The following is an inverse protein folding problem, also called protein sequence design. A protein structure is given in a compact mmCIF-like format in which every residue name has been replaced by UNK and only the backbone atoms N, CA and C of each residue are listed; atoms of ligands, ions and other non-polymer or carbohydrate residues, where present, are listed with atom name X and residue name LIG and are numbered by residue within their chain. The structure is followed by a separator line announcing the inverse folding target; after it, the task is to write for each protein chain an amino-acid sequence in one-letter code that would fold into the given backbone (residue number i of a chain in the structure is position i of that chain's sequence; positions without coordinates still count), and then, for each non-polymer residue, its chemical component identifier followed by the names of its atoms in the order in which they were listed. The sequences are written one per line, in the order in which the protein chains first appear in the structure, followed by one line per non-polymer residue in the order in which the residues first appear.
data_IF_558993935645
#
_entry.id   IF_558993935645
#
_cell.length_a   1.000
_cell.length_b   1.000
_cell.length_c   1.000
_cell.angle_alpha   90.00
_cell.angle_beta   90.00
_cell.angle_gamma   90.00
#
_symmetry.space_group_name_H-M   'P 1'
#
loop_
_entity.id
_entity.type
_entity.pdbx_description
1 polymer ?
#
# COMPACT_ATOMS: atom_id res chain seq x y z
N UNK A 1 4.07 11.87 4.59
CA UNK A 1 3.94 10.64 3.94
C UNK A 1 3.09 10.53 2.59
N UNK A 2 3.87 10.38 1.44
CA UNK A 2 2.61 10.81 0.11
C UNK A 2 1.38 9.71 -0.49
N UNK A 3 0.44 10.79 -0.29
CA UNK A 3 -0.37 9.69 -0.78
C UNK A 3 -1.08 10.19 -2.05
N UNK A 4 -1.05 10.17 -3.31
CA UNK A 4 -1.26 9.80 -4.44
C UNK A 4 -3.28 9.97 -4.52
N UNK A 5 -3.56 10.66 -4.96
CA UNK A 5 -5.64 10.85 -4.58
C UNK A 5 -5.83 9.75 -5.69
N UNK A 6 -5.36 9.54 -6.84
CA UNK A 6 -5.90 8.69 -7.69
C UNK A 6 -4.95 7.05 -7.49
N UNK A 7 -4.76 6.95 -6.31
CA UNK A 7 -4.53 5.58 -5.63
C UNK A 7 -5.39 5.54 -4.83
N UNK A 8 -5.54 6.49 -3.63
CA UNK A 8 -6.67 6.61 -2.69
C UNK A 8 -8.03 6.42 -3.35
N UNK A 9 -8.02 6.53 -4.41
CA UNK A 9 -9.80 6.99 -5.29
C UNK A 9 -9.84 5.25 -5.01
N UNK A 10 -8.87 4.13 -5.59
CA UNK A 10 -9.63 2.97 -5.70
C UNK A 10 -10.38 2.39 -4.28
N UNK A 11 -10.27 3.25 -2.99
CA UNK A 11 -10.48 2.33 -1.67
C UNK A 11 -11.31 3.22 -1.04
N UNK A 12 -11.51 4.38 -1.29
CA UNK A 12 -12.68 5.69 -1.22
C UNK A 12 -12.93 6.61 -2.23
N UNK A 13 -14.19 6.63 -2.23
CA UNK A 13 -15.14 7.43 -3.12
C UNK A 13 -14.73 8.83 -3.21
N UNK A 14 -13.71 9.34 -3.66
CA UNK A 14 -13.26 10.94 -3.37
C UNK A 14 -14.61 11.99 -4.22
N UNK A 15 -15.16 12.63 -3.96
CA UNK A 15 -16.07 13.46 -4.53
C UNK A 15 -15.86 14.86 -5.09
N UNK A 16 -14.63 15.39 -3.52
CA UNK A 16 -14.19 16.70 -3.51
C UNK A 16 -12.69 16.72 -4.26
N UNK A 17 -12.77 18.48 -4.11
CA UNK A 17 -11.50 18.95 -4.59
C UNK A 17 -10.25 18.72 -3.82
N UNK A 18 -8.62 18.19 -3.86
CA UNK A 18 -7.82 17.82 -3.55
C UNK A 18 -7.52 18.71 -2.18
N UNK A 19 -8.04 20.08 -2.34
CA UNK A 19 -7.58 21.12 -1.10
C UNK A 19 -8.74 20.89 -0.10
N UNK A 20 -10.17 20.28 -0.28
CA UNK A 20 -11.33 20.09 0.37
C UNK A 20 -11.00 18.46 1.09
N UNK A 21 -10.19 17.72 0.66
CA UNK A 21 -9.41 16.22 0.98
C UNK A 21 -8.38 16.60 2.10
N UNK A 22 -7.75 17.63 1.60
CA UNK A 22 -6.44 17.60 2.40
C UNK A 22 -6.99 17.73 4.04
N UNK A 23 -8.21 19.08 3.42
CA UNK A 23 -8.88 19.59 4.91
C UNK A 23 -9.27 18.62 5.97
N UNK A 24 -9.81 17.53 5.30
CA UNK A 24 -10.68 16.57 5.88
C UNK A 24 -9.76 15.72 6.70
N UNK A 25 -8.36 15.31 5.94
CA UNK A 25 -7.29 14.65 6.74
C UNK A 25 -6.59 15.51 7.75
N UNK A 26 -6.63 17.19 7.65
CA UNK A 26 -6.24 17.95 8.47
C UNK A 26 -7.05 17.86 9.83
N UNK A 27 -8.62 17.49 9.65
CA UNK A 27 -9.36 17.53 10.69
C UNK A 27 -9.31 16.35 11.65
N UNK A 28 -9.07 15.20 10.89
CA UNK A 28 -8.38 13.69 11.22
C UNK A 28 -7.03 13.98 12.09
N UNK A 29 -6.29 15.23 12.41
CA UNK A 29 -5.16 15.26 12.40
C UNK A 29 -3.87 14.54 11.58
N UNK A 30 -3.72 14.39 10.70
CA UNK A 30 -2.97 14.60 9.53
C UNK A 30 -2.95 15.62 9.02
N UNK A 31 -1.71 16.60 9.37
CA UNK A 31 -1.30 18.31 8.18
C UNK A 31 -1.08 17.69 7.13
N UNK A 32 -1.49 18.82 6.35
CA UNK A 32 -0.83 18.82 4.92
C UNK A 32 1.05 19.35 4.97
N UNK A 33 1.98 18.75 4.76
CA UNK A 33 3.45 19.41 5.22
C UNK A 33 3.66 20.03 3.50
N UNK A 34 3.14 19.57 2.56
CA UNK A 34 3.44 20.45 1.28
C UNK A 34 2.60 20.74 0.14
N UNK A 35 2.87 22.27 -0.35
CA UNK A 35 1.27 22.34 -1.49
C UNK A 35 1.06 21.27 -2.22
N UNK A 36 0.18 20.69 -2.20
CA UNK A 36 -0.78 20.16 -3.63
C UNK A 36 0.31 20.75 -5.01
N UNK A 37 0.98 19.72 -5.22
CA UNK A 37 1.08 19.82 -7.03
C UNK A 37 0.10 19.34 -8.33
N UNK A 38 0.56 19.59 -9.44
CA UNK A 38 -0.25 18.95 -10.21
C UNK A 38 -0.80 17.58 -10.33
N UNK A 39 0.27 16.85 -10.14
CA UNK A 39 -0.13 15.74 -9.65
C UNK A 39 -0.51 14.84 -9.03
N UNK A 40 -1.50 16.21 -7.88
CA UNK A 40 -2.51 15.43 -7.16
C UNK A 40 -1.86 14.53 -5.96
N UNK A 41 -0.97 14.82 -5.31
CA UNK A 41 -0.35 14.31 -4.26
C UNK A 41 -0.68 15.11 -2.95
N UNK A 42 -0.73 14.28 -2.01
CA UNK A 42 -0.86 15.14 -0.93
C UNK A 42 0.24 14.54 -0.09
N UNK A 43 1.29 15.61 0.57
CA UNK A 43 2.39 15.14 1.56
C UNK A 43 1.92 15.25 3.30
N UNK A 44 1.29 14.28 3.37
CA UNK A 44 1.00 14.18 4.92
C UNK A 44 1.67 13.96 6.40
N UNK A 45 1.95 14.85 7.29
CA UNK A 45 2.80 14.88 8.22
C UNK A 45 2.20 14.03 8.83
N UNK A 46 3.12 12.63 9.41
CA UNK A 46 2.61 11.92 10.57
C UNK A 46 3.48 12.39 12.28
N UNK A 47 2.44 12.64 13.13
CA UNK A 47 2.67 13.22 14.26
C UNK A 47 2.03 12.27 15.27
N UNK A 48 0.93 11.47 14.95
CA UNK A 48 0.48 10.83 16.34
C UNK A 48 0.91 9.44 16.15
N UNK A 49 0.60 8.78 16.94
CA UNK A 49 0.87 6.95 17.10
C UNK A 49 -0.04 6.36 16.65
N UNK A 50 -0.26 6.90 15.21
CA UNK A 50 -0.96 6.09 14.33
C UNK A 50 -0.82 5.23 13.45
N UNK A 51 0.95 4.24 13.69
CA UNK A 51 1.16 3.31 12.69
C UNK A 51 0.10 2.57 11.27
N UNK A 52 -0.67 2.55 11.77
CA UNK A 52 -1.90 2.42 10.35
C UNK A 52 -2.50 3.47 9.30
N UNK A 53 -1.49 4.59 9.67
CA UNK A 53 -1.83 5.64 8.75
C UNK A 53 -0.14 5.79 8.01
N UNK A 54 0.37 4.92 7.72
CA UNK A 54 1.37 4.84 7.32
C UNK A 54 1.21 3.83 6.10
N UNK A 55 -0.04 3.84 5.53
CA UNK A 55 -0.48 3.01 4.44
C UNK A 55 -1.51 3.27 4.17
N UNK A 56 -1.90 3.30 2.31
CA UNK A 56 -2.79 3.66 1.39
C UNK A 56 -4.44 3.78 2.33
N UNK A 57 -4.13 1.99 2.34
CA UNK A 57 -5.52 1.81 2.94
C UNK A 57 -5.80 2.37 4.08
N UNK A 58 -4.60 2.45 5.15
CA UNK A 58 -5.78 2.53 6.62
C UNK A 58 -5.75 4.40 6.57
N UNK A 59 -5.24 5.44 5.74
CA UNK A 59 -5.51 6.68 5.06
C UNK A 59 -7.16 6.65 4.81
N UNK A 60 -7.42 5.64 3.59
CA UNK A 60 -8.94 5.50 3.18
C UNK A 60 -10.01 5.06 4.41
N UNK A 61 -9.36 4.15 5.37
CA UNK A 61 -10.17 3.58 6.21
C UNK A 61 -10.62 5.27 7.06
N UNK A 62 -9.83 5.85 7.67
CA UNK A 62 -10.37 6.89 8.15
C UNK A 62 -11.06 8.23 7.44
N UNK A 63 -10.99 8.09 6.32
CA UNK A 63 -11.09 9.55 5.28
C UNK A 63 -12.69 8.59 4.74
N UNK A 64 -12.60 7.40 4.46
CA UNK A 64 -13.67 7.42 4.43
C UNK A 64 -15.19 6.96 5.40
N UNK A 65 -14.47 6.78 6.68
CA UNK A 65 -15.54 6.95 8.10
C UNK A 65 -15.51 8.27 8.13
N UNK A 66 -14.67 8.97 7.93
CA UNK A 66 -14.82 10.69 8.26
C UNK A 66 -15.97 11.47 6.88
N UNK A 67 -15.86 11.37 5.65
CA UNK A 67 -16.96 11.35 4.33
C UNK A 67 -18.14 10.66 4.26
N UNK A 68 -18.70 9.52 5.40
CA UNK A 68 -19.37 8.59 5.36
C UNK A 68 -19.43 7.88 4.34
N UNK A 69 -18.38 7.76 3.72
CA UNK A 69 -18.35 7.07 2.68
C UNK A 69 -17.82 5.21 2.55
N UNK A 70 -18.05 4.31 1.64
CA UNK A 70 -17.59 3.02 1.79
C UNK A 70 -16.29 3.02 1.72
N UNK A 71 -15.82 2.09 2.31
CA UNK A 71 -14.36 1.58 1.96
C UNK A 71 -14.38 0.27 1.66
N UNK A 72 -13.69 0.50 0.39
CA UNK A 72 -13.53 -0.42 -0.97
C UNK A 72 -12.35 -1.31 -1.23
N UNK A 73 -12.18 -2.62 -0.11
CA UNK A 73 -11.11 -3.13 0.08
C UNK A 73 -11.07 -4.24 -1.02
N UNK A 74 -9.59 -4.10 -1.73
CA UNK A 74 -9.42 -5.38 -2.47
C UNK A 74 -9.75 -6.94 -2.28
N UNK A 75 -10.82 -7.10 -2.92
CA UNK A 75 -11.19 -8.61 -2.59
C UNK A 75 -9.87 -9.65 -2.81
N UNK A 76 -9.76 -10.57 -1.72
CA UNK A 76 -8.31 -11.33 -1.54
C UNK A 76 -9.02 -12.79 -2.79
N UNK A 77 -8.76 -12.95 -4.23
CA UNK A 77 -9.42 -14.45 -4.30
C UNK A 77 -8.48 -15.39 -4.06
N UNK A 78 -9.14 -15.88 -2.75
CA UNK A 78 -8.83 -16.88 -2.54
C UNK A 78 -8.57 -18.31 -3.36
N UNK A 79 -7.94 -18.25 -4.44
CA UNK A 79 -7.75 -19.62 -4.93
C UNK A 79 -6.70 -19.96 -3.79
N UNK A 80 -7.27 -21.39 -3.96
CA UNK A 80 -6.44 -22.03 -2.21
C UNK A 80 -4.89 -22.31 -3.36
N UNK A 81 -3.88 -21.92 -2.61
CA UNK A 81 -2.44 -22.43 -3.16
C UNK A 81 -2.41 -24.24 -3.07
N UNK A 82 -1.78 -24.43 -4.49
CA UNK A 82 -1.62 -25.91 -4.71
C UNK A 82 -0.58 -26.00 -3.23
N UNK A 83 -1.17 -27.75 -3.28
CA UNK A 83 -0.44 -28.24 -1.83
C UNK A 83 0.80 -28.43 -3.27
N UNK A 84 2.06 -27.88 -2.53
CA UNK A 84 3.30 -28.47 -2.97
C UNK A 84 3.71 -29.78 -2.69
N UNK A 85 4.48 -30.45 -3.83
CA UNK A 85 5.68 -31.52 -3.00
C UNK A 85 6.24 -31.66 -2.33
N UNK A 86 6.69 -32.73 -1.85
CA UNK A 86 7.61 -32.70 -1.01
C UNK A 86 9.04 -32.72 -1.32
N UNK A 87 9.29 -32.86 -2.06
CA UNK A 87 10.84 -31.78 -3.29
C UNK A 87 9.82 -30.31 -3.51
N UNK A 88 9.51 -30.26 -3.35
CA UNK A 88 8.61 -28.19 -3.47
C UNK A 88 9.31 -27.38 -2.05
N UNK A 89 9.10 -27.62 -1.14
CA UNK A 89 9.34 -27.60 0.16
C UNK A 89 10.68 -26.69 0.35
N UNK A 90 10.92 -25.65 0.74
CA UNK A 90 11.75 -24.79 1.37
C UNK A 90 11.78 -24.71 2.93
N UNK A 91 12.93 -25.62 3.29
CA UNK A 91 12.79 -25.83 5.25
C UNK A 91 13.27 -24.40 5.56
N UNK A 92 12.66 -23.77 5.92
CA UNK A 92 12.56 -22.65 6.94
C UNK A 92 12.76 -22.62 8.18
N UNK A 93 14.37 -22.38 8.68
CA UNK A 93 14.81 -22.21 10.42
C UNK A 93 14.46 -20.86 10.98
N UNK A 94 13.98 -20.12 11.74
CA UNK A 94 13.55 -19.55 12.51
C UNK A 94 14.42 -19.29 13.73
N UNK A 95 15.70 -18.87 13.52
CA UNK A 95 16.79 -18.89 15.41
C UNK A 95 17.05 -17.81 15.70
N UNK A 96 15.72 -16.87 15.70
CA UNK A 96 15.91 -15.61 16.47
C UNK A 96 14.36 -15.93 17.81
N UNK A 97 14.37 -15.53 19.09
CA UNK A 97 13.43 -15.48 19.57
C UNK A 97 12.25 -14.37 19.63
N UNK A 98 13.03 -13.37 19.16
CA UNK A 98 12.15 -12.95 19.06
C UNK A 98 11.18 -12.14 18.24
N UNK A 99 11.44 -13.26 17.01
CA UNK A 99 10.78 -13.51 16.19
C UNK A 99 9.23 -14.52 16.05
N UNK A 100 8.47 -13.41 16.63
CA UNK A 100 6.87 -14.28 17.00
C UNK A 100 6.42 -14.61 15.74
N UNK A 101 6.74 -14.38 14.41
CA UNK A 101 5.50 -14.82 13.51
C UNK A 101 6.93 -14.38 12.30
N UNK A 102 6.98 -15.80 11.18
CA UNK A 102 7.76 -15.91 9.88
C UNK A 102 6.59 -16.39 8.97
N UNK A 103 6.06 -15.75 7.77
CA UNK A 103 5.08 -16.33 6.87
C UNK A 103 6.07 -16.34 5.53
N UNK A 104 6.24 -17.00 4.83
CA UNK A 104 6.26 -16.78 3.16
C UNK A 104 5.67 -17.66 2.21
N UNK A 105 5.49 -18.02 0.56
CA UNK A 105 4.78 -17.99 0.13
C UNK A 105 5.58 -18.08 -1.15
N UNK A 106 5.45 -19.40 -2.16
CA UNK A 106 5.97 -19.58 -2.87
C UNK A 106 5.15 -19.30 -4.41
N UNK A 107 5.90 -18.87 -5.22
CA UNK A 107 5.51 -18.30 -6.74
C UNK A 107 6.09 -19.26 -7.51
N UNK A 108 5.70 -19.82 -8.50
CA UNK A 108 6.53 -20.45 -9.68
C UNK A 108 6.20 -19.83 -11.09
N UNK A 109 6.88 -19.73 -11.92
CA UNK A 109 6.48 -19.48 -13.30
C UNK A 109 6.65 -17.80 -13.59
N UNK A 110 6.81 -17.15 -12.28
CA UNK A 110 7.43 -15.63 -12.78
C UNK A 110 8.34 -14.96 -13.50
N UNK A 111 7.88 -14.38 -14.54
CA UNK A 111 8.52 -13.72 -15.58
C UNK A 111 8.98 -12.45 -15.29
N UNK A 112 10.31 -12.11 -14.77
CA UNK A 112 10.56 -11.02 -14.56
C UNK A 112 10.85 -10.32 -16.14
N UNK A 113 10.13 -9.12 -15.43
CA UNK A 113 9.64 -7.89 -17.05
C UNK A 113 9.90 -6.51 -15.87
N UNK A 114 9.45 -5.72 -16.90
CA UNK A 114 9.30 -4.08 -16.76
C UNK A 114 7.72 -4.23 -16.20
N UNK A 115 7.19 -3.22 -15.29
CA UNK A 115 6.24 -3.06 -14.63
C UNK A 115 4.91 -2.66 -15.19
N UNK A 116 3.90 -2.96 -15.50
CA UNK A 116 2.99 -2.38 -15.92
C UNK A 116 2.93 -1.15 -15.22
N UNK A 117 2.35 0.34 -16.39
CA UNK A 117 2.25 1.42 -16.39
C UNK A 117 2.10 1.91 -14.89
N UNK A 118 0.58 1.27 -14.69
CA UNK A 118 -0.39 1.75 -13.72
C UNK A 118 0.82 1.56 -12.49
N UNK A 119 1.62 0.70 -12.34
CA UNK A 119 2.02 0.34 -10.91
C UNK A 119 3.51 1.06 -11.31
N UNK A 120 4.15 1.70 -11.93
CA UNK A 120 4.95 2.52 -12.17
C UNK A 120 4.51 3.96 -11.77
N UNK A 121 3.29 4.34 -11.90
CA UNK A 121 3.05 5.90 -12.31
C UNK A 121 3.20 5.82 -10.97
N UNK A 122 2.13 4.82 -9.82
CA UNK A 122 1.44 5.03 -8.39
C UNK A 122 3.08 5.06 -7.67
N UNK A 123 3.91 4.19 -7.58
CA UNK A 123 5.09 4.13 -7.10
C UNK A 123 6.10 5.24 -7.24
N UNK A 124 5.87 6.05 -8.19
CA UNK A 124 6.42 6.88 -8.82
C UNK A 124 6.36 8.38 -8.22
N UNK A 125 4.44 8.39 -7.88
CA UNK A 125 3.94 9.30 -7.48
C UNK A 125 4.09 9.54 -5.74
N UNK A 126 4.17 7.81 -5.19
CA UNK A 126 4.27 7.83 -3.54
C UNK A 126 6.09 8.44 -3.46
N UNK A 127 7.13 8.77 -4.79
CA UNK A 127 8.73 8.54 -4.77
C UNK A 127 9.38 7.37 -5.00
N UNK A 128 9.03 6.24 -5.10
CA UNK A 128 9.46 5.14 -5.31
C UNK A 128 9.97 4.88 -6.50
N UNK A 129 11.28 4.48 -6.70
CA UNK A 129 11.28 4.23 -8.26
C UNK A 129 11.38 2.39 -8.71
N UNK A 130 10.47 2.59 -10.01
CA UNK A 130 10.26 1.41 -10.59
C UNK A 130 12.06 0.61 -10.89
N UNK A 131 11.66 -0.94 -10.54
CA UNK A 131 12.67 -1.61 -10.89
C UNK A 131 12.36 -2.47 -12.04
N UNK A 132 11.19 -3.51 -11.29
CA UNK A 132 10.67 -4.75 -12.57
C UNK A 132 9.64 -5.25 -11.46
N UNK A 133 8.84 -5.89 -11.93
CA UNK A 133 7.29 -6.15 -12.09
C UNK A 133 7.31 -7.33 -10.29
N UNK A 134 8.35 -7.77 -9.67
CA UNK A 134 8.90 -8.22 -8.87
C UNK A 134 9.21 -7.44 -7.51
N UNK A 135 9.99 -6.50 -7.67
CA UNK A 135 10.52 -5.79 -6.80
C UNK A 135 9.41 -4.62 -6.31
N UNK A 136 8.99 -4.41 -7.55
CA UNK A 136 7.71 -3.37 -7.85
C UNK A 136 6.46 -3.61 -6.97
N UNK A 137 5.71 -5.25 -7.21
CA UNK A 137 4.67 -5.52 -6.21
C UNK A 137 4.82 -5.72 -5.15
N UNK A 138 6.33 -6.12 -4.18
CA UNK A 138 6.24 -6.00 -2.91
C UNK A 138 6.09 -4.24 -2.47
N UNK A 139 7.32 -3.70 -3.31
CA UNK A 139 7.11 -2.09 -2.78
C UNK A 139 5.88 -1.67 -2.69
N UNK A 140 5.18 -1.84 -3.71
CA UNK A 140 3.39 -1.34 -3.83
C UNK A 140 2.59 -1.91 -2.80
N UNK A 141 2.36 -3.27 -2.20
CA UNK A 141 1.98 -4.30 -1.31
C UNK A 141 1.81 -3.42 0.56
N UNK A 142 3.43 -3.28 0.32
CA UNK A 142 4.10 -2.62 1.52
C UNK A 142 3.72 -0.80 1.43
N UNK A 143 3.34 -0.19 0.62
CA UNK A 143 3.19 1.33 0.54
C UNK A 143 0.82 1.08 0.61
N UNK A 144 0.57 0.11 0.30
CA UNK A 144 -0.31 -0.38 0.03
C UNK A 144 -1.07 -0.78 1.69
N UNK A 145 -0.68 -1.43 2.00
CA UNK A 145 -1.51 -2.58 3.26
C UNK A 145 -0.53 -1.69 4.33
N UNK A 146 0.69 -1.22 4.81
CA UNK A 146 1.34 -1.09 5.37
C UNK A 146 2.85 -2.06 6.18
N UNK A 147 2.74 -3.23 5.09
CA UNK A 147 3.34 -4.56 5.84
C UNK A 147 4.78 -4.72 4.46
N UNK A 148 5.75 -4.67 5.13
CA UNK A 148 7.19 -4.39 4.60
C UNK A 148 7.20 -5.85 3.71
N UNK A 149 7.72 -6.23 2.61
CA UNK A 149 7.91 -7.34 1.91
C UNK A 149 8.80 -7.39 1.19
N UNK A 150 9.63 -8.88 1.38
CA UNK A 150 11.01 -9.30 0.44
C UNK A 150 10.51 -10.84 -0.07
N UNK A 151 11.22 -10.01 -1.33
CA UNK A 151 11.32 -11.25 -3.08
C UNK A 151 12.65 -12.08 -3.26
#
# INVERSE_FOLDING_TARGET
MKVPLNWLSDYVKINKSPKEIANSFTALGLMLDKPIGENQVLDLEHRMDRSDWLSIIGCARDLAAFENEKLLIPKLRHKSAKTPHKNQLIPITVNCPEVRRFTTRIFRGVKIAKSPNWLIERLTAYGIQSINNVVDITNFVMVEFGNPLHA
#
